data_IF_786896227101
#
_entry.id   IF_786896227101
#
_cell.length_a   1.000
_cell.length_b   1.000
_cell.length_c   1.000
_cell.angle_alpha   90.00
_cell.angle_beta   90.00
_cell.angle_gamma   90.00
#
_symmetry.space_group_name_H-M   'P 1'
#
loop_
_entity.id
_entity.type
_entity.pdbx_description
1 polymer ?
#
# COMPACT_ATOMS: atom_id res chain seq x y z
N UNK A 1 -30.57 -42.47 -43.19
CA UNK A 1 -29.70 -42.45 -42.12
C UNK A 1 -28.54 -42.06 -42.31
N UNK A 2 -28.67 -40.33 -42.31
CA UNK A 2 -27.58 -39.64 -41.79
C UNK A 2 -26.74 -39.89 -41.60
N UNK A 3 -25.10 -40.29 -41.41
CA UNK A 3 -24.01 -40.32 -40.97
C UNK A 3 -23.49 -38.83 -40.61
N UNK A 4 -24.16 -38.58 -39.09
CA UNK A 4 -23.36 -37.88 -38.53
C UNK A 4 -21.74 -37.87 -38.34
N UNK A 5 -21.16 -37.38 -38.61
CA UNK A 5 -19.47 -37.24 -38.91
C UNK A 5 -18.79 -37.03 -37.36
N UNK A 6 -18.44 -37.57 -36.79
CA UNK A 6 -17.75 -37.20 -35.23
C UNK A 6 -16.73 -35.95 -35.77
N UNK A 7 -17.40 -34.81 -35.64
CA UNK A 7 -16.23 -33.61 -35.47
C UNK A 7 -15.13 -34.49 -33.81
N UNK A 8 -14.02 -34.14 -34.35
CA UNK A 8 -13.07 -34.50 -33.57
C UNK A 8 -13.46 -33.93 -32.33
N UNK A 9 -13.66 -34.33 -30.91
CA UNK A 9 -13.54 -33.70 -29.75
C UNK A 9 -12.56 -32.95 -29.63
N UNK A 10 -13.23 -31.17 -29.20
CA UNK A 10 -12.02 -30.28 -29.54
C UNK A 10 -11.77 -30.88 -28.28
N UNK A 11 -10.19 -30.94 -28.25
CA UNK A 11 -9.60 -31.24 -26.55
C UNK A 11 -9.46 -29.60 -25.45
N UNK A 12 -9.91 -28.78 -26.29
CA UNK A 12 -9.70 -27.83 -25.41
C UNK A 12 -11.17 -26.57 -25.73
N UNK A 13 -11.40 -26.06 -24.88
CA UNK A 13 -12.52 -24.99 -24.68
C UNK A 13 -12.15 -23.66 -24.55
N UNK A 14 -12.83 -22.47 -25.26
CA UNK A 14 -12.39 -20.76 -24.96
C UNK A 14 -13.20 -20.71 -23.85
N UNK A 15 -12.26 -20.01 -22.69
CA UNK A 15 -12.77 -19.79 -21.51
C UNK A 15 -12.80 -18.08 -21.19
N UNK A 16 -11.72 -17.52 -21.60
CA UNK A 16 -11.57 -16.15 -21.11
C UNK A 16 -10.95 -15.20 -22.74
N UNK A 17 -11.76 -14.45 -23.35
CA UNK A 17 -11.13 -13.19 -23.76
C UNK A 17 -9.87 -13.07 -23.46
N UNK A 18 -9.27 -11.88 -24.67
CA UNK A 18 -7.67 -11.16 -24.90
C UNK A 18 -7.78 -10.60 -23.43
N UNK A 19 -9.10 -9.75 -23.41
CA UNK A 19 -9.22 -8.13 -22.86
C UNK A 19 -9.24 -8.66 -21.00
N UNK A 20 -10.00 -9.92 -20.70
CA UNK A 20 -9.81 -10.46 -19.30
C UNK A 20 -8.40 -11.04 -19.19
N UNK A 21 -7.75 -11.64 -20.17
CA UNK A 21 -6.43 -11.93 -19.53
C UNK A 21 -5.32 -10.67 -19.23
N UNK A 22 -5.69 -9.88 -20.01
CA UNK A 22 -5.08 -8.59 -20.06
C UNK A 22 -4.83 -8.00 -18.35
N UNK A 23 -6.39 -7.75 -17.86
CA UNK A 23 -6.79 -6.92 -16.51
C UNK A 23 -6.06 -8.17 -15.60
N UNK A 24 -6.40 -9.40 -16.03
CA UNK A 24 -5.28 -9.98 -14.46
C UNK A 24 -4.03 -9.91 -14.78
N UNK A 25 -3.46 -9.81 -15.79
CA UNK A 25 -1.90 -9.64 -15.89
C UNK A 25 -1.52 -7.94 -15.06
N UNK A 26 -2.46 -7.06 -15.76
CA UNK A 26 -2.13 -5.86 -14.44
C UNK A 26 -2.24 -6.03 -13.13
N UNK A 27 -3.04 -6.76 -12.41
CA UNK A 27 -3.70 -7.31 -11.14
C UNK A 27 -2.59 -8.03 -10.96
N UNK A 28 -2.04 -8.62 -11.50
CA UNK A 28 -0.70 -10.25 -10.88
C UNK A 28 0.49 -8.77 -10.67
N UNK A 29 0.38 -7.82 -11.65
CA UNK A 29 1.97 -7.30 -11.34
C UNK A 29 1.85 -6.09 -10.47
N UNK A 30 0.66 -5.12 -10.63
CA UNK A 30 0.09 -4.44 -9.36
C UNK A 30 0.34 -5.01 -8.42
N UNK A 31 -0.84 -6.07 -7.44
CA UNK A 31 -0.29 -6.44 -6.69
C UNK A 31 0.90 -7.21 -6.06
N UNK A 32 1.24 -7.69 -6.91
CA UNK A 32 2.79 -8.49 -6.52
C UNK A 32 3.61 -6.95 -5.96
N UNK A 33 3.79 -5.86 -6.96
CA UNK A 33 4.74 -5.24 -6.83
C UNK A 33 4.16 -4.17 -5.42
N UNK A 34 2.96 -4.44 -5.13
CA UNK A 34 1.91 -3.73 -3.96
C UNK A 34 2.73 -4.93 -2.69
N UNK A 35 2.42 -5.61 -2.70
CA UNK A 35 3.15 -6.80 -1.60
C UNK A 35 4.73 -6.73 -1.64
N UNK A 36 5.74 -7.09 -2.39
CA UNK A 36 7.29 -6.66 -2.13
C UNK A 36 7.17 -5.09 -2.04
N UNK A 37 6.60 -3.93 -1.96
CA UNK A 37 6.79 -2.73 -1.59
C UNK A 37 6.11 -2.71 0.26
N UNK A 38 5.23 -3.26 0.16
CA UNK A 38 4.07 -2.97 1.39
C UNK A 38 4.69 -4.04 2.42
N UNK A 39 4.80 -5.48 2.58
CA UNK A 39 5.26 -6.13 3.71
C UNK A 39 6.97 -5.54 4.17
N UNK A 40 7.99 -5.13 3.45
CA UNK A 40 8.97 -4.69 4.16
C UNK A 40 8.49 -3.77 5.04
N UNK A 41 7.97 -2.70 4.86
CA UNK A 41 7.35 -1.47 5.53
C UNK A 41 6.75 -1.85 6.82
N UNK A 42 5.99 -3.27 6.45
CA UNK A 42 5.21 -3.78 8.10
C UNK A 42 6.31 -4.65 8.79
N UNK A 43 7.18 -4.80 8.56
CA UNK A 43 7.98 -6.10 9.03
C UNK A 43 9.82 -4.80 9.02
N UNK A 44 9.48 -3.69 9.19
CA UNK A 44 10.96 -2.72 9.41
C UNK A 44 11.53 -2.39 10.61
N UNK A 45 11.30 -3.19 11.15
CA UNK A 45 11.88 -4.07 12.68
C UNK A 45 13.20 -4.89 12.61
N UNK A 46 12.73 -5.90 11.50
CA UNK A 46 13.34 -7.17 11.04
C UNK A 46 14.65 -6.91 9.84
N UNK A 47 15.82 -7.22 10.24
CA UNK A 47 17.18 -6.87 9.41
C UNK A 47 16.69 -6.66 7.52
N UNK A 48 16.24 -8.38 7.27
CA UNK A 48 15.83 -8.54 6.24
C UNK A 48 15.10 -7.51 5.40
N UNK A 49 14.11 -7.15 6.08
CA UNK A 49 13.15 -6.12 5.80
C UNK A 49 13.89 -4.68 5.00
N UNK A 50 14.52 -4.26 6.18
CA UNK A 50 15.47 -2.74 5.55
C UNK A 50 16.53 -3.09 4.42
N UNK A 51 17.37 -4.24 4.41
CA UNK A 51 17.67 -4.76 3.09
C UNK A 51 17.11 -5.12 1.90
N UNK A 52 16.10 -5.24 1.97
CA UNK A 52 15.14 -5.09 1.23
C UNK A 52 14.83 -3.76 0.42
N UNK A 53 14.33 -3.01 1.88
CA UNK A 53 14.31 -1.86 1.39
C UNK A 53 15.22 -0.78 0.69
N UNK A 54 16.21 -0.86 1.48
CA UNK A 54 17.56 -0.17 0.89
C UNK A 54 18.23 -1.22 -0.75
N UNK A 55 17.45 -2.29 -1.56
CA UNK A 55 17.83 -2.57 -2.00
C UNK A 55 16.93 -2.38 -3.16
N UNK A 56 15.63 -1.51 -2.83
CA UNK A 56 14.57 -0.65 -3.32
C UNK A 56 14.55 0.70 -3.40
N UNK A 57 15.79 1.47 -3.26
CA UNK A 57 16.51 2.46 -3.28
C UNK A 57 15.93 3.09 -2.08
N UNK A 58 16.14 2.87 -0.99
CA UNK A 58 15.48 3.35 0.05
C UNK A 58 14.28 3.90 0.54
N UNK A 59 13.42 3.68 1.35
CA UNK A 59 12.41 3.84 1.92
C UNK A 59 11.62 4.68 1.47
N UNK A 60 11.80 6.06 1.00
CA UNK A 60 11.36 7.06 -0.36
C UNK A 60 11.01 6.63 -1.72
N UNK A 61 12.00 5.98 -2.13
CA UNK A 61 11.83 5.00 -3.30
C UNK A 61 10.53 3.88 -3.40
N UNK A 62 10.94 3.08 -2.09
CA UNK A 62 9.52 1.94 -2.01
C UNK A 62 7.88 2.69 -1.62
N UNK A 63 8.52 4.27 -0.84
CA UNK A 63 6.68 4.29 -0.63
C UNK A 63 6.19 5.38 -1.99
N UNK A 64 6.92 5.65 -3.26
CA UNK A 64 6.91 6.00 -4.28
C UNK A 64 6.50 5.14 -5.01
N UNK A 65 7.12 4.08 -5.01
CA UNK A 65 7.01 2.26 -6.20
C UNK A 65 5.11 1.89 -5.45
N UNK A 66 5.13 1.64 -4.31
CA UNK A 66 3.84 1.37 -3.61
C UNK A 66 2.86 2.14 -3.93
N UNK A 67 2.52 3.98 -3.70
CA UNK A 67 1.41 4.59 -4.55
C UNK A 67 1.18 4.53 -5.97
N UNK A 68 2.63 4.06 -6.41
CA UNK A 68 2.29 4.36 -7.88
C UNK A 68 1.11 2.94 -8.38
N UNK A 69 1.91 1.42 -7.82
CA UNK A 69 1.12 0.52 -8.18
C UNK A 69 0.10 0.69 -7.65
N UNK A 70 -0.48 1.29 -6.59
CA UNK A 70 -1.53 1.49 -5.72
C UNK A 70 -2.88 2.34 -6.65
N UNK A 71 -2.21 3.35 -7.17
CA UNK A 71 -2.67 4.00 -8.50
C UNK A 71 -3.42 3.11 -9.51
N UNK A 72 -2.44 2.38 -9.79
CA UNK A 72 -2.24 1.08 -10.87
C UNK A 72 -2.96 0.49 -10.73
N UNK A 73 -3.46 -0.41 -9.67
CA UNK A 73 -4.68 -0.93 -9.36
C UNK A 73 -6.13 -0.43 -8.96
N UNK A 74 -6.04 0.96 -8.83
CA UNK A 74 -7.27 1.38 -8.74
C UNK A 74 -7.84 1.78 -9.83
N UNK A 75 -7.03 2.08 -10.57
CA UNK A 75 -6.95 2.87 -12.76
C UNK A 75 -7.83 1.04 -12.63
N UNK A 76 -7.24 -0.21 -12.43
CA UNK A 76 -7.30 -1.63 -13.02
C UNK A 76 -9.00 -1.31 -12.28
N UNK A 77 -8.94 -1.53 -11.25
CA UNK A 77 -10.64 -1.60 -10.63
C UNK A 77 -11.75 -0.72 -10.82
N UNK A 78 -11.43 0.48 -11.16
CA UNK A 78 -11.98 1.45 -12.29
C UNK A 78 -13.12 1.02 -13.23
N UNK A 79 -11.69 0.18 -14.57
CA UNK A 79 -11.96 -0.12 -15.72
C UNK A 79 -12.43 -1.46 -15.77
N UNK A 80 -12.39 -2.22 -14.59
CA UNK A 80 -13.02 -4.19 -14.24
C UNK A 80 -14.08 -3.39 -14.49
N UNK A 81 -14.49 -2.51 -13.36
CA UNK A 81 -16.53 -1.92 -12.84
C UNK A 81 -16.74 -1.81 -13.76
N UNK A 82 -16.41 -1.13 -14.72
CA UNK A 82 -16.87 -0.51 -16.43
C UNK A 82 -17.23 -1.40 -17.33
N UNK A 83 -16.16 -2.43 -17.07
CA UNK A 83 -16.46 -3.07 -18.28
C UNK A 83 -17.48 -4.46 -17.43
N UNK A 84 -17.50 -4.72 -16.40
CA UNK A 84 -18.62 -5.50 -16.33
C UNK A 84 -20.04 -4.98 -16.19
N UNK A 85 -20.20 -3.62 -15.93
CA UNK A 85 -21.11 -3.22 -15.84
C UNK A 85 -21.81 -3.03 -17.46
N UNK A 86 -21.26 -2.78 -18.29
CA UNK A 86 -21.02 -3.09 -19.79
C UNK A 86 -21.88 -4.71 -19.91
N UNK A 87 -20.83 -5.63 -19.88
CA UNK A 87 -21.44 -6.94 -19.74
C UNK A 87 -22.89 -7.12 -19.04
N UNK A 88 -22.95 -7.04 -17.88
CA UNK A 88 -23.95 -6.92 -17.38
C UNK A 88 -25.77 -6.39 -18.33
N UNK A 89 -25.44 -4.87 -18.17
CA UNK A 89 -26.50 -4.00 -19.07
C UNK A 89 -26.80 -3.85 -20.23
N UNK A 90 -25.53 -4.10 -20.84
CA UNK A 90 -25.70 -4.15 -22.56
C UNK A 90 -25.78 -5.53 -23.11
N UNK A 91 -24.51 -6.16 -22.44
CA UNK A 91 -24.47 -7.70 -23.10
C UNK A 91 -25.49 -8.60 -22.15
N UNK A 92 -26.25 -8.34 -21.32
CA UNK A 92 -27.19 -9.28 -20.68
C UNK A 92 -26.12 -10.15 -19.97
N UNK A 93 -25.12 -10.32 -19.75
CA UNK A 93 -24.58 -11.29 -18.88
C UNK A 93 -25.02 -11.36 -17.82
N UNK A 94 -25.36 -12.72 -17.10
CA UNK A 94 -25.67 -13.13 -15.44
C UNK A 94 -24.26 -12.49 -14.82
N UNK A 95 -24.90 -11.87 -13.62
CA UNK A 95 -23.88 -12.10 -12.37
C UNK A 95 -23.44 -13.25 -12.12
N UNK A 96 -23.02 -14.14 -12.66
CA UNK A 96 -22.26 -15.23 -12.38
C UNK A 96 -20.97 -15.34 -11.50
N UNK A 97 -20.69 -14.14 -11.04
CA UNK A 97 -19.85 -13.75 -9.83
C UNK A 97 -20.08 -13.69 -8.38
N UNK A 98 -21.48 -13.72 -8.41
CA UNK A 98 -22.45 -13.40 -6.96
C UNK A 98 -22.70 -14.50 -6.29
N UNK A 99 -22.67 -15.03 -4.84
CA UNK A 99 -22.89 -16.14 -4.34
C UNK A 99 -23.99 -16.24 -4.46
N UNK A 100 -24.63 -17.55 -4.50
CA UNK A 100 -25.81 -17.64 -4.81
C UNK A 100 -26.87 -19.26 -3.48
N UNK A 101 -27.60 -19.72 -3.21
CA UNK A 101 -27.70 -20.16 -2.06
C UNK A 101 -27.19 -22.32 -3.14
N UNK A 102 -27.04 -22.46 -4.24
CA UNK A 102 -26.35 -23.02 -4.88
C UNK A 102 -24.98 -23.47 -4.47
N UNK A 103 -24.30 -22.25 -4.23
CA UNK A 103 -22.91 -21.92 -3.83
C UNK A 103 -22.76 -22.95 -2.36
N UNK A 104 -23.13 -22.61 -1.61
CA UNK A 104 -23.58 -23.25 -0.12
C UNK A 104 -24.03 -24.67 -0.28
N UNK A 105 -24.91 -24.84 -1.40
CA UNK A 105 -25.00 -26.42 -1.23
C UNK A 105 -23.64 -27.33 -1.83
N UNK A 106 -23.24 -26.34 -3.11
CA UNK A 106 -21.76 -26.99 -3.57
C UNK A 106 -20.60 -27.16 -3.10
N UNK A 107 -20.46 -26.64 -2.24
CA UNK A 107 -19.42 -26.25 -0.63
C UNK A 107 -19.61 -27.97 -0.03
N UNK A 108 -20.89 -27.99 0.76
CA UNK A 108 -21.19 -29.27 1.27
C UNK A 108 -21.47 -30.41 0.57
N UNK A 109 -21.47 -30.22 -0.75
CA UNK A 109 -21.66 -31.90 -1.71
C UNK A 109 -20.08 -32.01 -1.86
N UNK A 110 -19.13 -30.68 -2.28
CA UNK A 110 -17.40 -30.83 -2.13
C UNK A 110 -16.99 -31.35 -0.87
N UNK A 111 -17.39 -31.19 0.16
CA UNK A 111 -17.00 -31.66 1.33
C UNK A 111 -17.28 -33.34 1.39
N UNK A 112 -18.37 -33.31 1.62
CA UNK A 112 -19.09 -34.28 1.70
C UNK A 112 -18.41 -35.51 0.71
N UNK A 113 -18.35 -35.24 -0.51
CA UNK A 113 -17.17 -35.88 -1.89
C UNK A 113 -15.93 -36.16 -1.26
N UNK A 114 -15.59 -35.26 -0.65
CA UNK A 114 -13.85 -35.40 -0.28
C UNK A 114 -13.67 -36.10 1.09
N UNK A 115 -15.02 -36.30 1.68
CA UNK A 115 -14.79 -37.00 2.65
C UNK A 115 -15.01 -38.71 2.43
N UNK A 116 -15.13 -39.06 1.23
CA UNK A 116 -16.32 -39.87 0.61
C UNK A 116 -17.85 -40.64 1.23
N UNK A 117 -18.60 -39.79 1.24
CA UNK A 117 -19.79 -39.91 1.57
C UNK A 117 -20.80 -39.05 0.59
N UNK A 118 -20.09 -38.97 -0.14
CA UNK A 118 -20.80 -38.81 -1.61
C UNK A 118 -20.24 -39.19 -2.97
N UNK A 119 -20.75 -40.02 -3.71
CA UNK A 119 -19.73 -40.69 -4.86
C UNK A 119 -20.03 -39.80 -6.19
N UNK A 120 -20.78 -38.54 -5.99
CA UNK A 120 -20.54 -37.69 -7.28
C UNK A 120 -20.08 -36.66 -6.76
N UNK A 121 -19.15 -36.26 -7.18
CA UNK A 121 -18.77 -34.67 -7.63
C UNK A 121 -19.48 -33.49 -7.64
N UNK A 122 -20.06 -32.36 -7.03
CA UNK A 122 -20.64 -31.45 -7.31
C UNK A 122 -20.49 -30.70 -8.78
N UNK A 123 -21.31 -30.69 -9.07
CA UNK A 123 -21.70 -29.66 -10.87
C UNK A 123 -21.75 -28.64 -11.10
N UNK A 124 -20.80 -28.02 -11.30
CA UNK A 124 -20.51 -26.09 -10.78
C UNK A 124 -20.73 -25.68 -12.01
N UNK A 125 -20.97 -24.12 -12.09
CA UNK A 125 -20.85 -23.65 -12.86
C UNK A 125 -19.92 -22.37 -14.06
N UNK A 126 -19.61 -22.01 -14.36
CA UNK A 126 -18.66 -20.61 -14.74
C UNK A 126 -17.80 -20.43 -13.82
N UNK A 127 -18.36 -20.40 -12.50
CA UNK A 127 -17.46 -20.48 -11.68
C UNK A 127 -17.79 -20.95 -10.55
N UNK A 128 -17.32 -21.54 -9.66
CA UNK A 128 -17.18 -22.54 -8.52
C UNK A 128 -17.20 -21.48 -7.27
N UNK A 129 -17.81 -22.25 -6.33
CA UNK A 129 -17.98 -21.40 -4.89
C UNK A 129 -16.55 -21.06 -4.63
N UNK A 130 -15.54 -21.46 -4.78
CA UNK A 130 -14.23 -21.34 -4.54
C UNK A 130 -13.73 -20.03 -5.28
N UNK A 131 -13.39 -20.09 -6.56
CA UNK A 131 -13.24 -18.84 -7.22
C UNK A 131 -14.55 -17.85 -7.16
N UNK A 132 -15.70 -17.59 -6.37
CA UNK A 132 -16.22 -16.86 -5.99
C UNK A 132 -16.17 -16.09 -5.21
N UNK A 133 -15.61 -17.28 -4.03
CA UNK A 133 -15.38 -16.81 -2.97
C UNK A 133 -13.67 -15.75 -3.15
N UNK A 134 -13.04 -16.10 -3.54
CA UNK A 134 -11.58 -15.40 -3.81
C UNK A 134 -12.25 -14.10 -4.75
N UNK A 135 -12.50 -13.87 -5.54
CA UNK A 135 -13.31 -13.14 -6.38
C UNK A 135 -13.88 -12.19 -5.54
N UNK A 136 -14.65 -12.35 -4.52
CA UNK A 136 -15.30 -11.23 -3.21
C UNK A 136 -14.55 -10.83 -2.32
N UNK A 137 -13.71 -11.70 -1.56
CA UNK A 137 -12.53 -11.26 -1.17
C UNK A 137 -11.31 -10.14 -1.41
N UNK A 138 -10.87 -10.61 -2.83
CA UNK A 138 -10.51 -9.21 -3.44
C UNK A 138 -11.17 -8.08 -3.83
N UNK A 139 -11.89 -8.10 -3.97
CA UNK A 139 -13.09 -6.71 -3.82
C UNK A 139 -12.91 -6.02 -2.89
N UNK A 140 -13.73 -7.08 -1.61
CA UNK A 140 -13.54 -6.88 -0.36
C UNK A 140 -12.34 -5.77 -0.26
N UNK A 141 -11.27 -6.85 -0.44
CA UNK A 141 -9.84 -6.37 0.15
C UNK A 141 -9.57 -4.57 -0.54
N UNK A 142 -8.91 -5.12 -1.51
CA UNK A 142 -9.25 -3.87 -2.46
C UNK A 142 -10.41 -2.29 -1.90
N UNK A 143 -11.35 -2.67 -1.52
CA UNK A 143 -12.23 -1.30 -0.75
C UNK A 143 -11.54 -1.19 0.25
N UNK A 144 -11.00 -1.97 1.15
CA UNK A 144 -10.35 -1.75 2.87
C UNK A 144 -9.31 -1.33 2.45
N UNK A 145 -8.34 -1.57 1.42
CA UNK A 145 -7.11 -1.12 1.18
C UNK A 145 -7.04 0.26 0.48
N UNK A 146 -8.16 0.47 0.03
CA UNK A 146 -8.40 1.89 -0.96
C UNK A 146 -8.68 3.14 0.47
N UNK A 147 -9.24 2.34 0.98
CA UNK A 147 -9.78 3.37 2.11
C UNK A 147 -9.34 4.14 3.72
N UNK A 148 -8.40 2.76 3.83
CA UNK A 148 -7.35 2.36 4.83
C UNK A 148 -5.91 3.13 4.38
N UNK A 149 -6.02 2.56 3.15
CA UNK A 149 -4.31 3.97 1.99
C UNK A 149 -4.44 5.42 2.22
N UNK A 150 -5.71 5.59 1.90
CA UNK A 150 -6.25 7.19 2.15
C UNK A 150 -5.87 7.84 3.36
N UNK A 151 -6.02 7.34 4.26
CA UNK A 151 -6.36 7.88 5.62
C UNK A 151 -4.79 7.78 5.64
N UNK A 152 -4.19 6.38 5.92
CA UNK A 152 -2.42 6.91 5.91
C UNK A 152 -1.95 7.78 5.23
N UNK A 153 -2.35 8.24 3.93
CA UNK A 153 -1.83 9.12 2.70
C UNK A 153 -2.39 10.19 3.88
N UNK A 154 -3.44 10.23 4.14
CA UNK A 154 -3.88 12.01 4.28
C UNK A 154 -3.95 11.91 6.00
N UNK A 155 -3.79 12.27 6.90
CA UNK A 155 -3.61 11.51 8.35
C UNK A 155 -4.22 12.72 8.49
N UNK A 156 -3.93 14.35 8.43
CA UNK A 156 -4.68 15.55 8.80
C UNK A 156 -5.92 15.58 8.08
N UNK A 157 -6.18 15.09 7.67
CA UNK A 157 -7.38 15.43 6.53
C UNK A 157 -7.99 14.74 6.93
N UNK A 158 -8.00 13.04 7.64
CA UNK A 158 -8.69 12.05 8.38
C UNK A 158 -8.49 12.81 9.53
N UNK A 159 -8.24 13.14 10.24
CA UNK A 159 -8.30 13.48 11.78
C UNK A 159 -8.88 14.76 12.30
N UNK A 160 -9.64 15.40 10.85
CA UNK A 160 -10.48 16.65 10.72
C UNK A 160 -11.74 16.04 10.82
N UNK A 161 -11.89 15.06 10.41
CA UNK A 161 -12.72 13.98 10.36
C UNK A 161 -13.55 13.28 11.43
N UNK A 162 -12.36 12.32 11.71
CA UNK A 162 -12.26 10.65 12.54
C UNK A 162 -11.52 11.50 13.55
N UNK A 163 -11.56 10.88 14.79
CA UNK A 163 -10.84 10.14 15.96
C UNK A 163 -9.41 10.49 15.53
N UNK A 164 -8.81 10.20 15.83
CA UNK A 164 -6.90 10.28 15.54
C UNK A 164 -6.73 9.24 15.50
N UNK A 165 -7.18 8.40 16.57
CA UNK A 165 -7.05 6.52 16.81
C UNK A 165 -7.44 6.12 15.85
N UNK A 166 -7.83 6.51 14.68
CA UNK A 166 -8.74 5.72 13.56
C UNK A 166 -7.49 5.66 12.63
N UNK A 167 -6.16 6.54 12.67
CA UNK A 167 -4.92 6.68 12.03
C UNK A 167 -3.95 5.09 12.35
N UNK A 168 -3.83 5.10 14.16
CA UNK A 168 -3.09 3.30 13.46
C UNK A 168 -4.15 2.53 13.66
N UNK A 169 -5.26 2.38 13.90
CA UNK A 169 -6.17 1.34 13.41
C UNK A 169 -6.23 1.26 12.16
N UNK A 170 -6.23 2.08 10.67
CA UNK A 170 -6.27 2.10 9.58
C UNK A 170 -4.88 1.45 9.40
N UNK A 171 -3.67 1.77 9.79
CA UNK A 171 -2.46 0.84 9.99
C UNK A 171 -2.34 -0.59 10.27
N UNK A 172 -3.13 -0.58 10.87
CA UNK A 172 -3.50 -1.95 11.55
C UNK A 172 -4.27 -2.71 10.08
N UNK A 173 -5.20 -2.01 9.87
CA UNK A 173 -6.45 -3.19 9.34
C UNK A 173 -5.81 -2.99 7.93
N UNK A 174 -4.74 -2.01 7.35
CA UNK A 174 -4.35 -2.02 5.60
C UNK A 174 -3.11 -3.06 6.03
N UNK A 175 -2.06 -2.91 6.93
CA UNK A 175 -1.22 -4.36 6.90
C UNK A 175 -1.55 -5.68 6.97
N UNK A 176 -2.66 -5.76 8.33
CA UNK A 176 -3.45 -7.09 8.15
C UNK A 176 -4.20 -7.28 7.20
N UNK A 177 -4.80 -6.50 6.92
CA UNK A 177 -5.47 -7.03 4.72
C UNK A 177 -4.17 -7.58 4.00
N UNK A 178 -3.30 -6.61 4.03
CA UNK A 178 -2.43 -7.02 2.74
C UNK A 178 -1.83 -8.24 3.68
N UNK A 179 -1.54 -8.47 4.27
CA UNK A 179 -0.71 -9.71 4.46
C UNK A 179 -2.14 -10.97 4.25
N UNK A 180 -3.29 -10.99 4.93
CA UNK A 180 -4.48 -11.65 4.45
C UNK A 180 -4.09 -12.05 3.06
N UNK A 181 -4.17 -10.97 1.90
CA UNK A 181 -4.28 -11.17 0.73
C UNK A 181 -3.53 -11.89 0.17
N UNK A 182 -1.97 -11.46 0.55
CA UNK A 182 -0.55 -12.24 0.34
C UNK A 182 -0.86 -13.94 0.67
N UNK A 183 -0.87 -13.80 1.44
CA UNK A 183 -1.41 -15.42 2.43
C UNK A 183 -2.27 -15.67 1.23
N UNK A 184 -3.21 -15.36 1.10
CA UNK A 184 -4.59 -16.37 0.97
C UNK A 184 -4.16 -16.28 -0.86
N UNK A 185 -3.59 -15.54 -1.35
CA UNK A 185 -3.14 -15.49 -3.06
C UNK A 185 -1.82 -16.70 -3.13
N UNK A 186 -0.95 -16.94 -2.07
CA UNK A 186 0.28 -17.86 -2.09
C UNK A 186 -0.57 -19.08 -1.76
N UNK A 187 -1.49 -19.59 -0.77
CA UNK A 187 -1.47 -20.75 -0.16
C UNK A 187 -2.61 -21.00 -0.79
N UNK A 188 -3.54 -20.51 -1.45
CA UNK A 188 -5.06 -20.69 -1.71
C UNK A 188 -4.97 -20.38 -3.25
N UNK A 189 -4.72 -19.53 -3.65
CA UNK A 189 -4.74 -18.96 -5.36
C UNK A 189 -3.85 -19.88 -6.25
N UNK A 190 -2.43 -19.33 -5.81
CA UNK A 190 -1.27 -20.65 -6.34
C UNK A 190 -1.55 -22.04 -5.90
N UNK A 191 -1.55 -22.29 -4.82
CA UNK A 191 -1.72 -23.81 -4.95
C UNK A 191 -3.14 -24.48 -5.82
N UNK A 192 -4.39 -23.92 -5.62
CA UNK A 192 -4.90 -24.41 -6.83
C UNK A 192 -4.83 -24.30 -8.04
N UNK A 193 -4.29 -23.24 -8.71
CA UNK A 193 -4.60 -22.71 -9.57
C UNK A 193 -3.31 -23.32 -10.19
N UNK A 194 -2.16 -23.07 -9.58
CA UNK A 194 -0.73 -23.40 -10.33
C UNK A 194 -0.16 -24.73 -10.13
N UNK A 195 -0.64 -25.38 -9.00
CA UNK A 195 0.16 -26.34 -8.06
C UNK A 195 -0.86 -27.97 -8.30
N UNK A 196 -2.14 -27.79 -8.08
CA UNK A 196 -2.80 -28.71 -7.84
C UNK A 196 -3.59 -29.14 -9.66
N UNK A 197 -3.72 -28.03 -10.15
CA UNK A 197 -4.73 -28.22 -11.35
C UNK A 197 -3.81 -27.97 -12.59
N UNK A 198 -2.86 -26.89 -12.36
CA UNK A 198 -1.91 -26.85 -13.80
C UNK A 198 -2.73 -25.87 -14.36
N UNK A 199 -3.58 -24.79 -14.21
CA UNK A 199 -4.91 -24.09 -15.32
C UNK A 199 -4.38 -22.99 -15.63
N UNK A 200 -4.00 -22.95 -17.12
CA UNK A 200 -2.95 -22.29 -17.77
C UNK A 200 -3.85 -21.39 -18.75
N UNK A 201 -5.23 -21.20 -18.33
CA UNK A 201 -6.70 -20.55 -19.25
C UNK A 201 -6.37 -19.23 -18.79
N UNK A 202 -6.11 -18.78 -17.89
CA UNK A 202 -5.68 -17.36 -18.24
C UNK A 202 -4.15 -16.68 -18.34
N UNK A 203 -3.47 -17.20 -19.19
CA UNK A 203 -2.33 -17.26 -19.75
C UNK A 203 -2.84 -17.14 -21.62
N UNK A 204 -3.39 -18.27 -21.51
CA UNK A 204 -3.95 -19.07 -22.98
C UNK A 204 -5.11 -18.77 -24.11
N UNK A 205 -6.31 -18.80 -22.81
CA UNK A 205 -7.65 -18.37 -22.39
C UNK A 205 -8.37 -19.38 -23.12
N UNK A 206 -7.60 -21.20 -22.75
CA UNK A 206 -7.97 -21.78 -23.13
C UNK A 206 -7.80 -22.94 -22.15
N UNK A 207 -9.25 -23.85 -21.96
CA UNK A 207 -8.89 -24.64 -20.41
C UNK A 207 -9.13 -26.38 -21.39
N UNK A 208 -8.61 -27.37 -21.27
CA UNK A 208 -8.69 -29.18 -21.17
C UNK A 208 -10.50 -29.04 -21.28
N UNK A 209 -10.61 -29.46 -21.92
CA UNK A 209 -12.63 -30.48 -21.77
C UNK A 209 -12.36 -30.84 -20.05
N UNK A 210 -11.55 -32.03 -19.96
CA UNK A 210 -11.91 -32.90 -18.60
C UNK A 210 -11.46 -31.77 -17.81
N UNK A 211 -10.75 -30.51 -17.76
CA UNK A 211 -10.61 -29.68 -16.71
C UNK A 211 -11.97 -28.81 -16.33
N UNK A 212 -12.81 -28.97 -17.67
CA UNK A 212 -14.09 -27.96 -17.67
C UNK A 212 -14.92 -29.00 -17.09
N UNK A 213 -15.06 -30.39 -17.67
CA UNK A 213 -16.02 -31.81 -16.87
C UNK A 213 -15.87 -31.60 -15.37
N UNK A 214 -14.39 -31.67 -14.92
CA UNK A 214 -14.26 -31.84 -13.03
C UNK A 214 -14.82 -30.01 -12.61
N UNK A 215 -14.73 -29.20 -12.98
CA UNK A 215 -14.86 -27.79 -11.95
C UNK A 215 -15.80 -27.35 -12.87
N UNK A 216 -16.24 -26.99 -14.03
CA UNK A 216 -17.25 -26.19 -14.44
C UNK A 216 -18.40 -26.96 -15.46
N UNK A 217 -18.56 -28.39 -15.04
CA UNK A 217 -19.15 -28.82 -15.89
C UNK A 217 -20.79 -28.54 -16.72
N UNK A 218 -21.55 -27.51 -15.60
CA UNK A 218 -22.45 -27.07 -16.46
C UNK A 218 -21.94 -26.14 -17.30
N UNK A 219 -21.15 -24.91 -17.08
CA UNK A 219 -20.54 -24.40 -17.94
C UNK A 219 -19.99 -24.59 -19.41
N UNK A 220 -19.74 -26.32 -19.67
CA UNK A 220 -18.88 -27.38 -20.63
C UNK A 220 -20.41 -27.46 -21.22
N UNK A 221 -21.41 -27.95 -20.19
CA UNK A 221 -22.93 -28.35 -20.82
C UNK A 221 -23.75 -27.04 -21.74
N UNK A 222 -23.76 -26.15 -21.35
CA UNK A 222 -24.05 -24.72 -21.72
C UNK A 222 -23.12 -23.98 -22.82
N UNK A 223 -21.48 -24.85 -23.02
CA UNK A 223 -20.92 -24.19 -24.22
C UNK A 223 -21.32 -25.67 -25.38
N UNK A 224 -21.56 -26.86 -25.07
CA UNK A 224 -21.86 -27.27 -26.04
C UNK A 224 -23.53 -27.65 -26.62
N UNK A 225 -24.10 -26.71 -25.64
CA UNK A 225 -25.56 -26.50 -26.21
C UNK A 225 -25.60 -25.41 -26.92
N UNK A 226 -24.40 -24.47 -27.02
CA UNK A 226 -24.97 -23.26 -27.41
C UNK A 226 -25.05 -22.14 -26.90
N UNK A 227 -25.54 -22.12 -25.83
CA UNK A 227 -26.41 -21.36 -24.80
C UNK A 227 -25.68 -20.76 -23.67
N UNK A 228 -24.21 -21.16 -23.67
CA UNK A 228 -23.57 -20.16 -22.94
C UNK A 228 -23.56 -18.64 -22.79
N UNK A 229 -23.30 -18.34 -24.11
CA UNK A 229 -23.10 -16.97 -24.32
C UNK A 229 -24.75 -16.13 -24.61
N UNK A 230 -25.37 -15.39 -23.60
CA UNK A 230 -26.43 -14.73 -24.26
C UNK A 230 -26.97 -14.22 -25.86
N UNK A 231 -27.61 -14.51 -26.54
CA UNK A 231 -27.87 -14.25 -27.82
C UNK A 231 -28.85 -12.87 -27.62
N UNK A 232 -28.45 -11.71 -28.12
CA UNK A 232 -29.44 -10.38 -27.71
C UNK A 232 -29.43 -9.69 -29.23
N UNK A 233 -30.99 -9.44 -29.74
CA UNK A 233 -31.25 -8.95 -31.08
C UNK A 233 -30.25 -7.44 -30.76
N UNK A 234 -30.34 -7.29 -32.17
CA UNK A 234 -29.35 -6.43 -32.26
C UNK A 234 -29.32 -5.05 -31.76
N UNK A 235 -30.96 -4.67 -32.26
CA UNK A 235 -31.82 -3.73 -32.17
C UNK A 235 -32.05 -3.23 -30.37
N UNK A 236 -31.87 -4.27 -29.85
CA UNK A 236 -31.95 -4.29 -28.00
C UNK A 236 -30.56 -3.77 -27.64
N UNK A 237 -29.28 -4.71 -27.99
CA UNK A 237 -28.08 -4.12 -28.11
C UNK A 237 -27.65 -2.61 -28.52
N UNK A 238 -28.47 -2.19 -29.43
CA UNK A 238 -28.02 -0.66 -29.82
C UNK A 238 -28.74 0.10 -29.02
N UNK A 239 -29.73 0.13 -28.56
CA UNK A 239 -31.08 1.04 -27.52
C UNK A 239 -29.81 0.68 -26.24
N UNK A 240 -29.66 -0.41 -25.36
CA UNK A 240 -28.31 -0.40 -24.70
C UNK A 240 -27.45 0.51 -24.49
N UNK A 241 -26.97 0.10 -25.52
CA UNK A 241 -25.48 1.04 -25.68
C UNK A 241 -25.73 2.72 -25.94
N UNK A 242 -27.03 3.06 -26.58
CA UNK A 242 -27.04 4.28 -26.56
C UNK A 242 -27.42 5.27 -25.49
N UNK A 243 -28.16 3.94 -24.34
CA UNK A 243 -28.91 4.40 -22.82
C UNK A 243 -27.38 4.24 -21.97
N UNK A 244 -26.31 3.24 -22.37
CA UNK A 244 -24.86 3.00 -21.49
C UNK A 244 -24.12 4.09 -21.42
N UNK A 245 -24.42 4.66 -22.57
CA UNK A 245 -22.62 5.56 -23.19
C UNK A 245 -22.72 6.96 -22.29
N UNK A 246 -23.96 7.68 -22.03
CA UNK A 246 -24.07 8.69 -21.38
C UNK A 246 -23.90 8.32 -19.85
N UNK A 247 -24.05 7.20 -19.16
CA UNK A 247 -23.94 6.69 -18.33
C UNK A 247 -22.17 6.28 -17.82
N UNK A 248 -21.57 5.87 -18.89
CA UNK A 248 -20.61 5.51 -19.06
C UNK A 248 -19.16 6.60 -18.75
N UNK A 249 -20.01 7.55 -19.67
CA UNK A 249 -18.83 8.55 -19.75
C UNK A 249 -19.29 9.39 -18.65
N UNK A 250 -19.55 9.81 -18.27
CA UNK A 250 -20.08 10.75 -16.81
C UNK A 250 -19.45 9.22 -15.62
N UNK A 251 -19.35 8.45 -15.40
CA UNK A 251 -18.63 7.64 -14.41
C UNK A 251 -17.59 7.58 -14.69
N UNK A 252 -17.12 7.52 -16.00
CA UNK A 252 -15.90 7.66 -16.40
C UNK A 252 -14.96 8.61 -15.37
N UNK A 253 -15.86 9.99 -15.51
CA UNK A 253 -14.88 11.32 -15.47
C UNK A 253 -15.11 11.56 -14.20
N UNK A 254 -16.51 11.20 -13.56
CA UNK A 254 -16.20 10.66 -12.15
C UNK A 254 -15.36 10.17 -11.53
N UNK A 255 -15.18 8.72 -11.73
CA UNK A 255 -14.18 7.93 -10.81
C UNK A 255 -12.55 8.49 -11.57
N UNK A 256 -12.24 8.74 -12.54
CA UNK A 256 -11.08 9.06 -12.41
C UNK A 256 -10.60 10.66 -11.80
N UNK A 257 -11.78 11.32 -12.08
CA UNK A 257 -11.56 12.88 -11.32
C UNK A 257 -11.12 12.50 -9.76
N UNK A 258 -12.09 11.62 -9.16
CA UNK A 258 -12.06 11.28 -7.92
C UNK A 258 -10.67 10.03 -7.96
N UNK A 259 -10.29 9.50 -8.77
CA UNK A 259 -8.89 8.75 -8.52
C UNK A 259 -7.87 10.30 -8.70
N UNK A 260 -8.09 11.12 -9.28
CA UNK A 260 -6.88 11.90 -9.48
C UNK A 260 -6.72 13.15 -8.60
N UNK A 261 -8.03 13.24 -7.85
CA UNK A 261 -8.25 13.87 -6.49
C UNK A 261 -7.52 13.11 -5.33
N UNK A 262 -7.79 11.63 -5.65
CA UNK A 262 -7.16 10.81 -4.03
C UNK A 262 -5.22 10.64 -4.33
N UNK A 263 -5.00 11.24 -5.74
CA UNK A 263 -3.54 10.67 -5.44
C UNK A 263 -2.68 12.45 -5.61
N UNK A 264 -3.82 13.16 -6.12
CA UNK A 264 -3.08 14.14 -5.80
C UNK A 264 -3.37 15.24 -4.63
N UNK A 265 -4.41 14.77 -3.96
CA UNK A 265 -4.52 15.31 -2.52
C UNK A 265 -3.52 15.19 -1.74
N UNK A 266 -2.85 16.03 -0.84
CA UNK A 266 -1.67 15.92 0.05
C UNK A 266 -2.34 17.00 1.19
N UNK A 267 -2.53 16.09 2.98
CA UNK A 267 -2.28 17.09 3.93
C UNK A 267 -1.69 15.89 4.64
N UNK A 268 -0.74 16.13 4.48
CA UNK A 268 0.72 15.17 5.38
C UNK A 268 1.04 15.88 6.90
N UNK A 269 1.66 17.32 6.47
CA UNK A 269 2.09 18.28 7.37
C UNK A 269 1.71 19.01 7.76
N UNK A 270 1.31 19.50 9.16
CA UNK A 270 1.50 21.25 9.30
C UNK A 270 2.68 21.89 8.37
N UNK A 271 2.24 22.90 7.69
CA UNK A 271 3.49 23.98 7.75
C UNK A 271 4.28 24.51 8.77
N UNK A 272 5.50 24.28 8.54
CA UNK A 272 6.38 24.59 9.88
C UNK A 272 6.85 26.02 9.70
N UNK A 273 5.70 26.94 10.02
CA UNK A 273 6.21 28.19 10.27
C UNK A 273 7.39 28.11 10.57
N UNK A 274 8.79 28.65 9.65
CA UNK A 274 10.33 29.15 10.28
C UNK A 274 10.24 29.60 11.44
N UNK A 275 10.63 29.17 12.22
CA UNK A 275 10.67 29.47 13.43
C UNK A 275 11.19 30.86 13.92
N UNK A 276 10.23 31.63 13.93
CA UNK A 276 11.15 33.33 14.31
C UNK A 276 12.10 33.43 15.10
N UNK A 277 13.29 33.76 14.73
CA UNK A 277 14.09 34.28 15.49
C UNK A 277 13.89 34.92 16.78
N UNK A 278 13.70 34.39 18.08
CA UNK A 278 13.87 34.83 19.38
C UNK A 278 15.03 35.05 19.22
N UNK A 279 15.20 36.72 18.54
CA UNK A 279 15.76 37.52 19.76
C UNK A 279 16.01 37.46 21.08
N UNK A 280 16.59 36.47 21.60
CA UNK A 280 17.21 36.42 22.72
C UNK A 280 18.14 37.24 23.23
N UNK A 281 17.96 38.57 23.89
CA UNK A 281 18.63 39.92 23.84
C UNK A 281 19.43 39.43 25.07
N UNK A 282 20.56 38.75 24.87
CA UNK A 282 21.51 38.28 25.69
C UNK A 282 22.43 39.97 26.17
N UNK A 283 22.51 40.00 26.96
CA UNK A 283 22.65 41.45 27.77
C UNK A 283 24.01 41.71 28.10
N UNK A 284 24.32 40.36 28.40
CA UNK A 284 26.19 40.24 29.29
C UNK A 284 27.19 40.73 28.37
N UNK A 285 28.35 41.02 28.97
CA UNK A 285 29.30 41.45 27.96
C UNK A 285 30.10 39.99 28.07
N UNK A 286 30.90 39.26 26.80
CA UNK A 286 31.36 38.51 26.94
C UNK A 286 32.88 38.59 27.89
N UNK A 287 33.88 40.40 27.87
CA UNK A 287 34.26 40.72 28.45
C UNK A 287 34.63 40.06 29.84
N UNK A 288 33.37 40.30 30.70
CA UNK A 288 33.01 39.70 32.17
C UNK A 288 32.60 38.17 32.24
N UNK A 289 33.62 37.28 31.19
CA UNK A 289 33.62 36.28 31.49
C UNK A 289 34.82 35.64 32.21
N UNK A 290 34.50 34.50 33.30
CA UNK A 290 35.68 33.74 34.25
C UNK A 290 35.58 32.52 33.69
N UNK A 291 37.25 32.55 33.11
CA UNK A 291 37.88 31.30 32.60
C UNK A 291 37.62 29.98 33.35
N UNK A 292 38.10 30.37 34.68
CA UNK A 292 38.08 28.79 35.93
C UNK A 292 36.53 28.85 36.39
N UNK A 293 35.80 29.82 36.20
CA UNK A 293 34.39 29.70 36.43
C UNK A 293 33.78 28.76 35.68
N UNK A 294 34.26 29.29 34.19
CA UNK A 294 33.86 28.66 32.90
C UNK A 294 33.95 27.08 32.79
N UNK A 295 35.48 27.05 33.03
CA UNK A 295 35.95 25.41 33.41
C UNK A 295 34.93 24.51 34.17
N UNK A 296 35.28 24.83 35.32
CA UNK A 296 34.08 24.26 36.72
C UNK A 296 32.84 24.00 35.68
N UNK A 297 32.07 25.03 35.50
CA UNK A 297 30.83 24.67 34.23
C UNK A 297 30.67 23.71 33.53
N UNK A 298 31.89 23.79 32.86
CA UNK A 298 31.97 22.87 31.57
C UNK A 298 32.45 21.46 32.50
N UNK A 299 32.94 21.21 33.32
CA UNK A 299 33.08 19.76 33.87
C UNK A 299 31.28 19.43 34.95
N UNK A 300 30.68 20.77 34.90
CA UNK A 300 29.38 20.37 36.15
C UNK A 300 28.07 19.82 35.19
N UNK A 301 27.91 20.22 33.67
CA UNK A 301 27.49 20.37 32.59
C UNK A 301 27.97 18.80 31.82
N UNK A 302 26.17 18.67 30.94
CA UNK A 302 27.27 17.98 30.33
C UNK A 302 27.47 17.89 29.05
N UNK A 303 28.35 19.35 28.85
CA UNK A 303 28.95 19.80 27.53
C UNK A 303 30.58 18.88 27.42
N UNK A 304 30.87 18.42 28.57
CA UNK A 304 32.06 17.67 27.98
C UNK A 304 31.90 16.05 27.45
N UNK A 305 30.75 15.48 28.04
CA UNK A 305 30.46 14.28 27.22
C UNK A 305 30.51 14.49 25.54
N UNK A 306 30.03 14.74 25.04
CA UNK A 306 30.12 15.46 23.10
C UNK A 306 31.07 16.31 23.09
N UNK A 307 31.96 17.30 23.78
CA UNK A 307 32.96 18.10 23.21
C UNK A 307 33.92 18.22 24.10
N UNK A 308 34.18 16.84 24.46
CA UNK A 308 35.82 16.30 24.93
C UNK A 308 35.68 17.33 26.61
N UNK A 309 36.58 16.77 27.26
CA UNK A 309 36.98 17.00 28.66
C UNK A 309 37.19 19.07 28.64
N UNK A 310 37.68 19.12 27.44
CA UNK A 310 38.52 20.62 27.38
C UNK A 310 37.86 20.80 26.38
N UNK A 311 36.79 20.37 25.26
CA UNK A 311 36.30 21.41 24.51
C UNK A 311 37.04 20.56 22.96
N UNK A 312 37.92 19.83 23.37
CA UNK A 312 38.90 19.18 22.34
C UNK A 312 38.12 19.27 21.24
N UNK A 313 36.64 18.32 21.29
CA UNK A 313 36.02 17.21 20.08
C UNK A 313 36.25 16.22 20.33
N UNK A 314 35.57 15.24 20.07
CA UNK A 314 35.05 13.73 20.25
C UNK A 314 35.06 13.31 18.71
N UNK A 315 35.47 12.66 17.98
CA UNK A 315 35.02 12.05 16.54
C UNK A 315 33.59 11.62 16.44
N UNK A 316 32.94 12.15 16.37
CA UNK A 316 33.41 13.30 14.34
C UNK A 316 32.82 14.25 14.62
N UNK A 317 32.46 14.61 16.34
CA UNK A 317 32.69 16.36 16.75
C UNK A 317 33.73 16.65 16.47
N UNK A 318 33.70 17.98 16.05
CA UNK A 318 35.22 18.92 15.84
C UNK A 318 35.50 19.74 17.20
N UNK A 319 36.52 20.27 17.73
CA UNK A 319 36.79 20.77 18.36
C UNK A 319 36.05 22.09 18.19
N UNK A 320 35.98 22.61 19.44
CA UNK A 320 35.52 23.93 19.89
C UNK A 320 35.92 24.86 21.04
N UNK A 321 37.71 24.37 21.11
CA UNK A 321 38.60 24.59 21.46
C UNK A 321 39.39 25.91 20.62
N UNK A 322 39.43 27.21 21.53
CA UNK A 322 39.70 28.72 20.45
C UNK A 322 38.61 29.00 19.85
N UNK A 323 37.42 29.24 20.14
CA UNK A 323 36.36 29.23 19.30
C UNK A 323 36.25 30.85 18.46
N UNK A 324 36.70 30.21 17.56
CA UNK A 324 36.22 31.53 16.18
C UNK A 324 35.13 32.15 16.22
N UNK A 325 33.99 31.75 16.97
CA UNK A 325 32.03 31.90 16.84
C UNK A 325 32.27 33.35 17.25
N UNK A 326 31.44 34.23 17.09
CA UNK A 326 30.96 35.50 17.64
C UNK A 326 30.26 35.01 18.79
N UNK A 327 30.62 35.86 19.71
CA UNK A 327 29.63 35.43 21.35
C UNK A 327 28.29 35.70 21.38
N UNK A 328 27.78 36.36 20.20
CA UNK A 328 26.02 36.18 20.02
C UNK A 328 25.75 34.98 19.23
N UNK A 329 26.62 34.47 18.34
CA UNK A 329 26.35 33.10 17.97
C UNK A 329 26.44 31.82 18.80
N UNK A 330 27.94 31.80 19.55
CA UNK A 330 27.85 30.61 20.59
C UNK A 330 27.34 30.86 21.86
N UNK A 331 26.78 31.94 22.18
CA UNK A 331 25.52 32.49 22.95
C UNK A 331 24.18 31.75 22.32
N UNK A 332 23.65 32.22 21.21
CA UNK A 332 22.27 31.58 20.75
C UNK A 332 22.77 30.22 20.41
N UNK A 333 23.70 29.61 19.86
CA UNK A 333 23.64 28.25 20.11
C UNK A 333 24.06 27.03 21.25
N UNK A 334 24.32 27.70 22.27
CA UNK A 334 23.79 27.41 23.77
C UNK A 334 22.20 27.04 23.62
N UNK A 335 21.48 28.19 23.63
CA UNK A 335 20.06 28.47 24.29
C UNK A 335 19.16 27.56 22.70
N UNK A 336 19.76 27.19 21.64
CA UNK A 336 18.80 26.98 20.20
C UNK A 336 19.05 25.61 20.52
N UNK A 337 20.38 24.97 20.70
CA UNK A 337 20.65 23.68 20.39
C UNK A 337 21.03 23.30 19.10
N UNK A 338 21.41 23.55 18.21
CA UNK A 338 21.44 23.49 16.83
C UNK A 338 22.60 21.73 16.42
N UNK A 339 21.51 21.18 15.97
CA UNK A 339 21.90 19.89 15.17
C UNK A 339 21.26 19.04 16.09
N UNK A 340 22.33 18.33 17.00
CA UNK A 340 21.92 17.21 17.94
C UNK A 340 22.25 17.78 19.48
N UNK A 341 22.67 19.02 19.50
CA UNK A 341 23.30 20.12 20.76
C UNK A 341 21.74 19.80 21.38
N UNK A 342 22.04 19.37 22.74
CA UNK A 342 20.72 19.89 23.67
C UNK A 342 20.64 21.71 23.63
N UNK A 343 19.11 22.18 23.80
CA UNK A 343 19.23 23.12 24.19
C UNK A 343 19.10 23.99 25.54
N UNK A 344 20.05 24.56 26.10
CA UNK A 344 20.00 25.34 27.53
C UNK A 344 19.28 26.03 27.78
N UNK A 345 17.82 26.29 28.68
CA UNK A 345 17.44 27.82 28.98
C UNK A 345 18.20 28.42 30.30
N UNK A 346 17.78 29.67 30.45
CA UNK A 346 18.29 30.62 31.31
C UNK A 346 18.42 30.24 32.54
N UNK A 347 17.62 29.11 32.88
CA UNK A 347 17.41 28.43 34.15
C UNK A 347 18.45 27.14 34.73
N UNK A 348 19.00 26.75 33.60
CA UNK A 348 20.35 25.66 33.10
C UNK A 348 21.55 26.52 32.95
N UNK A 349 21.57 27.36 32.26
CA UNK A 349 22.61 28.41 32.46
C UNK A 349 22.70 29.55 32.03
N UNK A 350 23.13 30.46 32.82
CA UNK A 350 22.16 31.78 32.95
C UNK A 350 23.17 32.58 31.96
N UNK A 351 22.82 33.66 31.80
CA UNK A 351 23.94 34.78 30.92
C UNK A 351 25.83 34.69 31.38
N UNK A 352 25.59 35.04 32.56
CA UNK A 352 26.90 34.82 33.18
C UNK A 352 27.46 33.44 32.70
N UNK A 353 27.15 32.52 32.86
CA UNK A 353 27.79 30.89 32.84
C UNK A 353 28.41 30.85 31.42
N UNK A 354 27.43 31.61 30.42
CA UNK A 354 27.64 31.72 28.86
C UNK A 354 28.75 32.70 28.66
N UNK A 355 28.88 33.85 29.31
CA UNK A 355 30.42 34.76 29.04
C UNK A 355 31.64 33.49 30.15
N UNK A 356 31.32 32.93 30.87
CA UNK A 356 31.91 32.06 31.53
C UNK A 356 32.48 31.09 30.98
N UNK A 357 31.41 30.52 30.58
CA UNK A 357 31.99 29.23 28.70
C UNK A 357 32.59 29.71 27.86
N UNK A 358 32.11 30.29 27.16
CA UNK A 358 33.05 31.32 26.35
C UNK A 358 34.14 32.19 26.45
N UNK A 359 34.78 32.24 27.74
CA UNK A 359 35.95 32.67 28.29
C UNK A 359 36.69 31.71 28.73
N UNK A 360 36.78 30.53 28.89
CA UNK A 360 37.32 28.99 29.06
C UNK A 360 37.42 28.56 27.48
N UNK A 361 36.66 28.30 26.83
CA UNK A 361 36.82 27.96 25.55
C UNK A 361 38.23 28.67 24.85
N UNK A 362 38.28 29.90 25.18
CA UNK A 362 39.44 30.89 24.66
C UNK A 362 40.48 30.64 25.25
N UNK A 363 40.28 30.48 26.54
CA UNK A 363 41.37 30.55 27.40
C UNK A 363 42.74 29.59 26.69
N UNK A 364 43.75 29.40 27.09
CA UNK A 364 44.85 28.53 27.16
C UNK A 364 44.37 27.45 28.40
N UNK A 365 43.63 27.49 29.08
CA UNK A 365 43.54 26.41 30.06
C UNK A 365 42.66 24.88 29.67
N UNK A 366 43.57 24.66 28.17
CA UNK A 366 42.59 23.45 27.54
C UNK A 366 43.85 22.12 28.21
#
# INVERSE_FOLDING_TARGET
>A
MATIGATAKQQYVERFGAAERMEHIVLIISFSMLAVTGLPQRYADVQIAKDFIELLGGIESVRIMHRFFATLLMAGSIYHGGVLTYKVYVRGSSLNMLPTVKDARDLIGWVLHNLGLSKEHPKMGRYNFGEKAEYLALVWGTLVMIVTGFMMWNPIATSKVLPSEVIPAARLAHSSEALLAVLSIIIWHMYNVHVRRFNKAMFTGKMPVHHMEEEHALELVAIQAGTATPVIPDAIMARRNKRFWPYAVFMTILLTSGLIFFVSFEDTAIHTVPRQPVEESITIDPAKGNAEAGATKWQTLPCARCHGETGAGVPPIPAITNTALDFKVFAADIRRGPADMPAYGPGQVSEQDIADLYAFLRSNMQ
#
